data_IF_135154390648
#
_entry.id   IF_135154390648
#
_cell.length_a   1.000
_cell.length_b   1.000
_cell.length_c   1.000
_cell.angle_alpha   90.00
_cell.angle_beta   90.00
_cell.angle_gamma   90.00
#
_symmetry.space_group_name_H-M   'P 1'
#
loop_
_entity.id
_entity.type
_entity.pdbx_description
1 polymer ?
#
# COMPACT_ATOMS: atom_id res chain seq x y z
N UNK A 1 -21.53 -63.05 -47.39
CA UNK A 1 -20.49 -63.52 -46.64
C UNK A 1 -21.11 -64.93 -46.21
N UNK A 2 -20.63 -65.88 -46.66
CA UNK A 2 -21.01 -67.56 -46.17
C UNK A 2 -20.35 -67.70 -44.23
N UNK A 3 -21.23 -68.23 -43.38
CA UNK A 3 -20.69 -68.75 -42.01
C UNK A 3 -19.71 -69.18 -42.10
N UNK A 4 -19.53 -70.15 -43.25
CA UNK A 4 -17.41 -70.77 -43.08
C UNK A 4 -16.60 -69.63 -43.36
N UNK A 5 -16.74 -68.41 -44.22
CA UNK A 5 -15.88 -67.53 -44.10
C UNK A 5 -15.85 -66.78 -42.73
N UNK A 6 -16.84 -66.91 -41.92
CA UNK A 6 -16.84 -65.71 -40.77
C UNK A 6 -16.05 -66.73 -39.83
N UNK A 7 -16.21 -67.94 -39.65
CA UNK A 7 -15.25 -68.96 -38.98
C UNK A 7 -14.20 -69.10 -39.57
N UNK A 8 -13.40 -69.26 -40.29
CA UNK A 8 -12.31 -69.02 -41.08
C UNK A 8 -11.81 -68.35 -40.40
N UNK A 9 -12.31 -66.63 -40.52
CA UNK A 9 -11.18 -65.19 -40.08
C UNK A 9 -11.22 -65.49 -38.72
N UNK A 10 -12.31 -65.85 -37.84
CA UNK A 10 -12.58 -65.72 -36.68
C UNK A 10 -11.42 -66.80 -35.78
N UNK A 11 -10.95 -67.92 -36.58
CA UNK A 11 -9.95 -68.89 -36.84
C UNK A 11 -8.61 -68.64 -36.71
N UNK A 12 -8.38 -67.73 -37.72
CA UNK A 12 -7.08 -67.07 -37.76
C UNK A 12 -6.80 -65.66 -36.97
N UNK A 13 -7.91 -65.46 -36.47
CA UNK A 13 -7.74 -64.33 -35.42
C UNK A 13 -7.11 -65.14 -34.32
N UNK A 14 -7.88 -65.53 -34.20
CA UNK A 14 -7.64 -66.67 -32.56
C UNK A 14 -6.25 -67.44 -32.34
N UNK A 15 -6.37 -67.90 -33.83
CA UNK A 15 -4.88 -68.52 -33.42
C UNK A 15 -3.40 -67.43 -33.54
N UNK A 16 -3.84 -66.07 -34.23
CA UNK A 16 -2.91 -64.69 -34.29
C UNK A 16 -2.45 -64.64 -32.63
N UNK A 17 -4.27 -64.34 -31.94
CA UNK A 17 -4.03 -63.96 -30.51
C UNK A 17 -3.88 -64.53 -29.56
N UNK A 18 -3.78 -66.07 -29.79
CA UNK A 18 -3.24 -67.18 -28.62
C UNK A 18 -1.79 -67.04 -28.82
N UNK A 19 -1.33 -67.22 -30.09
CA UNK A 19 0.07 -67.14 -30.22
C UNK A 19 0.48 -65.53 -29.78
N UNK A 20 0.41 -64.75 -29.39
CA UNK A 20 0.82 -63.02 -29.43
C UNK A 20 0.67 -63.26 -27.76
N UNK A 21 -0.49 -64.15 -27.25
CA UNK A 21 -0.65 -64.05 -25.81
C UNK A 21 0.00 -64.88 -25.00
N UNK A 22 0.55 -66.00 -25.78
CA UNK A 22 1.32 -67.01 -25.04
C UNK A 22 3.05 -66.53 -25.17
N UNK A 23 3.32 -65.89 -26.22
CA UNK A 23 4.19 -64.90 -26.58
C UNK A 23 4.34 -63.98 -25.20
N UNK A 24 3.64 -63.68 -24.62
CA UNK A 24 3.89 -62.24 -23.43
C UNK A 24 3.88 -63.20 -22.24
N UNK A 25 3.67 -64.58 -22.42
CA UNK A 25 3.46 -65.13 -21.28
C UNK A 25 4.11 -66.04 -21.25
N UNK A 26 5.27 -66.20 -22.00
CA UNK A 26 6.17 -67.41 -22.00
C UNK A 26 7.37 -66.73 -21.34
N UNK A 27 8.00 -67.90 -20.14
CA UNK A 27 8.89 -67.55 -19.47
C UNK A 27 10.64 -67.52 -20.34
N UNK A 28 10.86 -66.05 -20.03
CA UNK A 28 11.97 -65.57 -21.41
C UNK A 28 11.89 -64.33 -22.12
N UNK A 29 10.76 -63.84 -22.36
CA UNK A 29 10.69 -63.05 -23.67
C UNK A 29 10.70 -61.39 -22.83
N UNK A 30 10.89 -61.12 -22.03
CA UNK A 30 11.69 -60.26 -21.18
C UNK A 30 13.28 -59.83 -21.26
N UNK A 31 13.71 -59.70 -22.44
CA UNK A 31 14.95 -59.49 -22.80
C UNK A 31 15.28 -58.45 -22.30
N UNK A 32 15.87 -58.35 -20.71
CA UNK A 32 16.58 -57.46 -20.20
C UNK A 32 18.31 -57.74 -21.12
N UNK A 33 18.42 -56.71 -21.51
CA UNK A 33 20.27 -57.01 -22.21
C UNK A 33 21.40 -56.75 -20.92
N UNK A 34 21.84 -57.24 -20.20
CA UNK A 34 22.57 -57.21 -19.22
C UNK A 34 23.03 -56.24 -18.64
N UNK A 35 22.70 -56.16 -17.28
CA UNK A 35 23.65 -55.46 -16.32
C UNK A 35 23.25 -56.24 -14.92
N UNK A 36 24.35 -57.14 -14.46
CA UNK A 36 24.20 -57.26 -13.04
C UNK A 36 24.29 -56.11 -11.90
N UNK A 37 23.62 -56.14 -11.38
CA UNK A 37 23.04 -54.77 -10.25
C UNK A 37 21.77 -55.45 -9.51
N UNK A 38 21.80 -55.20 -8.45
CA UNK A 38 20.48 -55.11 -7.41
C UNK A 38 19.01 -54.26 -8.71
N UNK A 39 18.96 -54.57 -9.58
CA UNK A 39 18.02 -53.64 -10.38
C UNK A 39 16.54 -53.15 -10.02
N UNK A 40 16.12 -51.90 -9.26
CA UNK A 40 14.95 -51.48 -9.57
C UNK A 40 14.11 -51.64 -10.07
N UNK A 41 12.78 -51.87 -10.64
CA UNK A 41 12.27 -52.40 -11.36
C UNK A 41 11.10 -51.11 -11.70
N UNK A 42 12.25 -51.15 -13.42
CA UNK A 42 11.96 -49.56 -14.25
C UNK A 42 10.70 -50.42 -14.52
N UNK A 43 9.81 -49.21 -14.26
CA UNK A 43 8.59 -49.30 -14.35
C UNK A 43 7.77 -49.19 -15.73
N UNK A 44 8.41 -48.63 -16.87
CA UNK A 44 7.80 -48.13 -17.97
C UNK A 44 7.50 -49.12 -18.99
N UNK A 45 7.93 -50.13 -19.29
CA UNK A 45 7.46 -50.95 -20.70
C UNK A 45 6.50 -51.87 -19.96
N UNK A 46 6.16 -51.97 -18.33
CA UNK A 46 5.17 -52.85 -18.06
C UNK A 46 3.60 -52.54 -18.11
N UNK A 47 3.43 -51.05 -18.47
CA UNK A 47 2.18 -50.83 -18.23
C UNK A 47 1.51 -51.25 -19.54
N UNK A 48 1.91 -50.91 -20.78
CA UNK A 48 1.13 -51.09 -21.96
C UNK A 48 1.37 -52.32 -22.69
N UNK A 49 2.32 -53.42 -21.75
CA UNK A 49 2.05 -54.88 -22.19
C UNK A 49 0.61 -55.20 -21.57
N UNK A 50 0.67 -54.81 -20.11
CA UNK A 50 -0.79 -55.20 -19.68
C UNK A 50 -2.23 -54.99 -19.83
N UNK A 51 -1.99 -53.78 -20.23
CA UNK A 51 -3.43 -53.27 -21.31
C UNK A 51 -3.60 -54.52 -22.47
N UNK A 52 -2.58 -54.58 -23.11
CA UNK A 52 -2.37 -55.20 -24.58
C UNK A 52 -2.58 -56.96 -24.30
N UNK A 53 -2.14 -57.33 -23.14
CA UNK A 53 -2.25 -58.83 -22.93
C UNK A 53 -3.75 -58.55 -22.51
N UNK A 54 -4.41 -57.89 -21.54
CA UNK A 54 -5.98 -58.00 -21.17
C UNK A 54 -6.78 -57.72 -22.49
N UNK A 55 -6.59 -57.25 -23.54
CA UNK A 55 -7.51 -57.14 -24.88
C UNK A 55 -7.38 -57.85 -25.96
N UNK A 56 -5.98 -58.71 -25.51
CA UNK A 56 -5.72 -60.10 -26.28
C UNK A 56 -6.90 -61.24 -25.42
N UNK A 57 -6.56 -61.40 -24.18
CA UNK A 57 -7.34 -62.31 -23.57
C UNK A 57 -8.95 -61.98 -23.83
N UNK A 58 -9.34 -60.48 -24.06
CA UNK A 58 -11.04 -60.93 -24.25
C UNK A 58 -11.36 -61.28 -25.25
N UNK A 59 -10.60 -60.88 -26.45
CA UNK A 59 -10.39 -60.89 -27.78
C UNK A 59 -10.29 -62.65 -27.70
N UNK A 60 -9.81 -63.15 -27.43
CA UNK A 60 -9.68 -64.82 -27.32
C UNK A 60 -10.81 -65.35 -26.81
N UNK A 61 -11.68 -64.96 -25.67
CA UNK A 61 -12.38 -65.11 -24.64
C UNK A 61 -13.37 -65.19 -25.70
N UNK A 62 -13.79 -63.98 -26.10
CA UNK A 62 -15.10 -63.65 -27.28
C UNK A 62 -15.16 -64.82 -28.30
N UNK A 63 -13.66 -65.17 -28.97
CA UNK A 63 -13.77 -65.91 -30.01
C UNK A 63 -13.83 -67.26 -29.92
N UNK A 64 -13.63 -67.80 -28.97
CA UNK A 64 -13.96 -69.11 -28.19
C UNK A 64 -15.56 -69.35 -27.92
N UNK A 65 -15.95 -68.28 -27.24
CA UNK A 65 -16.98 -68.38 -26.85
C UNK A 65 -18.29 -68.51 -28.03
N UNK A 66 -18.19 -67.40 -28.76
CA UNK A 66 -18.89 -67.37 -30.01
C UNK A 66 -18.58 -67.86 -31.20
N UNK A 67 -17.25 -68.70 -31.36
CA UNK A 67 -16.90 -69.48 -32.41
C UNK A 67 -17.12 -70.83 -32.12
N UNK A 68 -16.64 -71.91 -30.87
CA UNK A 68 -17.23 -73.15 -30.63
C UNK A 68 -18.20 -73.59 -30.85
N UNK A 69 -19.56 -72.72 -30.36
CA UNK A 69 -21.07 -73.61 -30.88
C UNK A 69 -21.21 -73.67 -32.04
N UNK A 70 -20.99 -72.33 -33.01
CA UNK A 70 -21.38 -72.57 -34.38
C UNK A 70 -20.14 -72.94 -35.25
N UNK A 71 -19.06 -73.76 -34.86
CA UNK A 71 -17.93 -74.67 -35.65
C UNK A 71 -18.27 -75.63 -35.29
N UNK A 72 -19.07 -76.08 -34.27
CA UNK A 72 -19.55 -77.44 -33.48
C UNK A 72 -20.74 -77.77 -34.76
N UNK A 73 -21.92 -76.28 -34.65
CA UNK A 73 -23.12 -76.61 -35.24
C UNK A 73 -22.69 -77.18 -36.67
N UNK A 74 -21.62 -76.52 -37.22
CA UNK A 74 -21.59 -76.65 -38.39
C UNK A 74 -19.97 -77.85 -38.92
N UNK A 75 -20.14 -78.91 -38.03
CA UNK A 75 -19.27 -79.84 -38.14
C UNK A 75 -20.36 -80.86 -38.22
N UNK A 76 -20.42 -80.90 -36.99
CA UNK A 76 -22.31 -81.66 -37.11
C UNK A 76 -22.65 -82.19 -38.14
N UNK A 77 -23.13 -80.84 -39.01
CA UNK A 77 -24.24 -81.00 -40.19
C UNK A 77 -23.04 -81.68 -41.33
N UNK A 78 -22.03 -81.28 -40.94
CA UNK A 78 -21.12 -81.97 -42.56
C UNK A 78 -20.19 -83.21 -42.21
N UNK A 79 -20.38 -83.41 -41.00
CA UNK A 79 -20.71 -85.14 -40.39
C UNK A 79 -21.99 -86.00 -40.51
N UNK A 80 -22.73 -85.54 -40.85
CA UNK A 80 -24.23 -86.12 -41.10
C UNK A 80 -24.64 -87.45 -42.75
N UNK A 81 -24.46 -88.11 -42.04
CA UNK A 81 -24.37 -89.36 -43.06
C UNK A 81 -25.82 -89.84 -43.93
N UNK A 82 -26.69 -89.21 -43.26
CA UNK A 82 -28.38 -89.48 -44.15
C UNK A 82 -28.04 -88.18 -45.20
N UNK A 83 -28.06 -89.05 -46.61
CA UNK A 83 -27.75 -88.23 -47.88
C UNK A 83 -28.98 -87.82 -48.10
N UNK A 84 -29.91 -87.54 -47.52
CA UNK A 84 -31.44 -86.57 -46.84
C UNK A 84 -31.14 -85.79 -46.55
N UNK A 85 -30.13 -85.17 -45.70
CA UNK A 85 -30.35 -84.41 -44.56
C UNK A 85 -28.63 -84.02 -44.61
N UNK A 86 -27.91 -84.38 -45.33
CA UNK A 86 -26.43 -83.85 -45.55
C UNK A 86 -26.83 -82.68 -46.94
N UNK A 87 -26.35 -81.73 -46.62
CA UNK A 87 -26.54 -80.06 -47.43
C UNK A 87 -25.05 -79.78 -47.43
N UNK A 88 -24.08 -80.31 -47.32
CA UNK A 88 -22.52 -79.73 -48.11
C UNK A 88 -21.51 -80.77 -49.00
N UNK A 89 -21.83 -80.62 -50.00
CA UNK A 89 -20.53 -81.63 -50.74
C UNK A 89 -19.38 -81.78 -50.15
N UNK A 90 -18.61 -82.95 -50.73
CA UNK A 90 -17.47 -83.65 -49.77
C UNK A 90 -16.51 -82.96 -49.96
N UNK A 91 -16.56 -81.70 -50.92
CA UNK A 91 -15.09 -80.82 -51.04
C UNK A 91 -15.31 -79.64 -49.84
N UNK A 92 -17.11 -79.79 -49.44
CA UNK A 92 -16.94 -78.68 -48.12
C UNK A 92 -17.02 -79.18 -46.81
N UNK A 93 -17.05 -80.68 -47.02
CA UNK A 93 -17.12 -81.39 -45.87
C UNK A 93 -15.32 -81.38 -45.74
N UNK A 94 -14.97 -81.74 -45.86
CA UNK A 94 -13.30 -81.86 -46.12
C UNK A 94 -12.92 -80.76 -45.62
N UNK A 95 -13.23 -79.25 -45.96
CA UNK A 95 -13.05 -77.82 -45.46
C UNK A 95 -13.45 -77.52 -44.14
N UNK A 96 -15.05 -77.94 -43.84
CA UNK A 96 -15.11 -77.60 -42.54
C UNK A 96 -14.38 -78.41 -41.33
N UNK A 97 -14.10 -79.80 -41.74
CA UNK A 97 -13.10 -80.85 -40.80
C UNK A 97 -11.70 -79.92 -40.54
N UNK A 98 -11.26 -79.15 -41.76
CA UNK A 98 -9.41 -78.46 -41.70
C UNK A 98 -10.13 -77.37 -40.81
N UNK A 99 -11.00 -76.56 -41.27
CA UNK A 99 -11.07 -75.83 -40.04
C UNK A 99 -11.44 -75.67 -38.72
N UNK A 100 -11.95 -77.01 -38.24
CA UNK A 100 -12.17 -77.13 -36.56
C UNK A 100 -10.89 -77.52 -36.37
N UNK A 101 -10.03 -78.53 -37.52
CA UNK A 101 -8.47 -78.63 -36.74
C UNK A 101 -7.75 -78.00 -36.65
N UNK A 102 -7.54 -76.54 -36.87
CA UNK A 102 -7.10 -74.98 -36.98
C UNK A 102 -7.60 -74.26 -35.87
N UNK A 103 -9.04 -74.85 -35.40
CA UNK A 103 -9.85 -73.99 -34.17
C UNK A 103 -9.23 -75.06 -33.32
N UNK A 104 -9.31 -76.14 -32.95
CA UNK A 104 -8.51 -76.78 -32.01
C UNK A 104 -7.05 -76.97 -31.91
N UNK A 105 -6.16 -76.79 -33.00
CA UNK A 105 -4.75 -76.45 -32.37
C UNK A 105 -5.01 -75.13 -31.80
N UNK A 106 -5.74 -74.17 -32.07
CA UNK A 106 -5.17 -72.52 -31.30
C UNK A 106 -5.91 -73.14 -29.97
N UNK A 107 -6.93 -73.87 -29.82
CA UNK A 107 -7.48 -74.14 -28.36
C UNK A 107 -6.27 -74.78 -27.33
N UNK A 108 -5.55 -75.49 -28.22
CA UNK A 108 -4.44 -76.31 -27.64
C UNK A 108 -3.03 -75.53 -27.17
N UNK A 109 -2.96 -74.93 -27.84
CA UNK A 109 -1.90 -73.88 -27.38
C UNK A 109 -2.37 -72.92 -26.57
N UNK A 110 -3.64 -72.60 -26.72
CA UNK A 110 -4.22 -71.76 -25.03
C UNK A 110 -3.81 -72.67 -24.13
N UNK A 111 -4.15 -74.03 -23.90
CA UNK A 111 -4.09 -75.05 -23.28
C UNK A 111 -4.05 -76.33 -23.28
N UNK A 112 -2.27 -76.37 -23.56
CA UNK A 112 -1.45 -77.66 -23.93
C UNK A 112 -2.15 -78.74 -23.13
N UNK A 113 -2.35 -78.83 -21.70
CA UNK A 113 -2.70 -80.03 -20.75
C UNK A 113 -3.97 -80.63 -21.08
N UNK A 114 -4.87 -79.78 -22.24
CA UNK A 114 -6.34 -80.30 -22.56
C UNK A 114 -6.50 -81.49 -23.32
N UNK A 115 -5.50 -81.49 -24.41
CA UNK A 115 -5.41 -82.73 -25.22
C UNK A 115 -4.61 -84.05 -24.49
N UNK A 116 -3.98 -83.56 -23.03
CA UNK A 116 -3.45 -84.66 -22.63
C UNK A 116 -4.39 -85.29 -21.40
N UNK A 117 -5.68 -84.21 -21.47
CA UNK A 117 -6.45 -84.99 -20.55
C UNK A 117 -7.92 -85.69 -21.04
N UNK A 118 -7.70 -85.78 -22.16
CA UNK A 118 -8.73 -86.26 -22.82
C UNK A 118 -8.67 -87.55 -22.91
N UNK A 119 -9.83 -88.44 -22.68
CA UNK A 119 -9.57 -90.13 -22.36
C UNK A 119 -8.83 -90.77 -23.67
N UNK A 120 -7.48 -90.66 -23.77
CA UNK A 120 -6.94 -91.44 -24.62
C UNK A 120 -7.71 -92.79 -25.04
N UNK A 121 -8.57 -93.27 -25.95
CA UNK A 121 -8.96 -94.51 -26.28
C UNK A 121 -7.66 -95.23 -26.98
N UNK A 122 -7.12 -95.99 -25.82
CA UNK A 122 -6.50 -96.86 -25.79
C UNK A 122 -6.68 -97.91 -26.30
N UNK A 123 -7.05 -98.43 -27.79
CA UNK A 123 -7.79 -99.37 -28.38
C UNK A 123 -7.32 -98.74 -30.15
N UNK A 124 -6.33 -99.75 -30.27
CA UNK A 124 -5.78 -99.57 -31.86
C UNK A 124 -7.36 -100.00 -32.40
N UNK A 125 -8.05 -98.63 -33.80
CA UNK A 125 -9.03 -99.24 -34.41
C UNK A 125 -8.42 -100.26 -35.30
N UNK A 126 -9.65 -100.71 -35.39
CA UNK A 126 -10.05 -101.84 -36.62
C UNK A 126 -9.81 -101.41 -37.98
N UNK A 127 -9.46 -101.80 -38.46
CA UNK A 127 -9.34 -101.84 -40.28
C UNK A 127 -10.35 -101.05 -40.68
N UNK A 128 -10.67 -99.80 -41.15
CA UNK A 128 -11.55 -99.50 -41.53
C UNK A 128 -12.26 -98.33 -41.29
N UNK A 129 -11.86 -97.85 -39.74
CA UNK A 129 -12.95 -96.33 -39.50
C UNK A 129 -11.86 -95.68 -39.56
N UNK A 130 -12.38 -94.24 -39.87
CA UNK A 130 -11.76 -92.70 -39.82
C UNK A 130 -11.20 -92.58 -39.18
N UNK A 131 -9.58 -92.21 -38.91
CA UNK A 131 -9.26 -92.00 -37.88
C UNK A 131 -9.57 -91.01 -36.54
N UNK A 132 -9.97 -91.37 -35.73
CA UNK A 132 -10.49 -90.20 -34.89
C UNK A 132 -9.85 -88.97 -34.73
N UNK A 133 -10.82 -88.07 -34.76
CA UNK A 133 -9.66 -86.69 -34.37
C UNK A 133 -9.75 -86.45 -33.20
N UNK A 134 -8.37 -86.21 -32.44
CA UNK A 134 -8.08 -86.04 -31.50
C UNK A 134 -9.04 -84.62 -30.76
N UNK A 135 -9.56 -83.83 -31.68
CA UNK A 135 -10.38 -82.62 -31.01
C UNK A 135 -11.81 -83.31 -31.22
N UNK A 136 -12.63 -84.54 -31.29
CA UNK A 136 -13.83 -84.71 -31.72
C UNK A 136 -14.50 -84.93 -30.05
N UNK A 137 -13.91 -84.74 -28.97
CA UNK A 137 -13.84 -84.79 -27.94
C UNK A 137 -14.94 -82.88 -27.94
N UNK A 138 -14.33 -81.60 -28.87
CA UNK A 138 -14.85 -80.90 -28.24
C UNK A 138 -16.95 -80.77 -29.36
N UNK A 139 -16.84 -81.96 -29.66
CA UNK A 139 -18.05 -81.87 -30.02
C UNK A 139 -19.17 -82.38 -29.25
N UNK A 140 -18.42 -82.82 -28.09
CA UNK A 140 -19.72 -83.45 -27.18
C UNK A 140 -20.76 -82.51 -26.27
N UNK A 141 -21.68 -82.58 -26.19
CA UNK A 141 -22.47 -82.08 -25.64
C UNK A 141 -22.73 -81.67 -24.13
N UNK A 142 -21.77 -82.34 -23.39
CA UNK A 142 -21.11 -82.00 -22.17
C UNK A 142 -20.18 -80.67 -22.10
N UNK A 143 -19.24 -80.75 -23.47
CA UNK A 143 -18.15 -79.71 -23.24
C UNK A 143 -18.69 -78.04 -22.82
N UNK A 144 -18.21 -77.61 -22.32
CA UNK A 144 -18.10 -76.36 -22.01
C UNK A 144 -16.92 -75.86 -22.25
N UNK A 145 -16.99 -74.72 -23.25
CA UNK A 145 -15.90 -73.72 -23.03
C UNK A 145 -15.40 -73.10 -22.54
N UNK A 146 -16.19 -72.92 -21.00
CA UNK A 146 -15.83 -71.95 -19.99
C UNK A 146 -14.68 -72.63 -19.42
N UNK A 147 -14.87 -73.91 -18.66
CA UNK A 147 -14.14 -74.58 -18.15
C UNK A 147 -12.63 -74.41 -18.80
N UNK A 148 -12.36 -74.69 -20.20
CA UNK A 148 -11.26 -74.62 -20.62
C UNK A 148 -10.41 -72.81 -20.72
N UNK A 149 -11.50 -72.11 -20.94
CA UNK A 149 -10.87 -71.04 -20.86
C UNK A 149 -10.55 -70.50 -19.41
N UNK A 150 -11.26 -70.65 -17.83
CA UNK A 150 -11.25 -70.24 -16.47
C UNK A 150 -9.53 -71.61 -16.04
N UNK A 151 -9.43 -72.42 -17.13
CA UNK A 151 -8.00 -73.30 -16.66
C UNK A 151 -6.66 -72.92 -17.86
N UNK A 152 -6.87 -71.88 -18.25
CA UNK A 152 -5.87 -71.88 -19.36
C UNK A 152 -4.85 -70.70 -18.45
N UNK A 153 -3.69 -71.03 -18.19
CA UNK A 153 -2.55 -70.60 -17.60
C UNK A 153 -2.39 -69.24 -18.19
N UNK A 154 -2.36 -69.03 -19.54
CA UNK A 154 -1.84 -67.92 -20.23
C UNK A 154 -2.75 -66.57 -19.96
N UNK A 155 -4.06 -67.17 -19.79
CA UNK A 155 -5.22 -65.92 -19.41
C UNK A 155 -5.49 -66.20 -18.25
N UNK A 156 -5.25 -66.70 -17.10
CA UNK A 156 -5.13 -66.27 -16.06
C UNK A 156 -4.11 -65.53 -15.39
N UNK A 157 -2.61 -65.75 -16.60
CA UNK A 157 -1.63 -64.97 -16.32
C UNK A 157 -1.86 -63.54 -16.45
N UNK A 158 -2.53 -63.27 -17.38
CA UNK A 158 -3.16 -62.08 -18.14
C UNK A 158 -3.89 -61.40 -17.43
N UNK A 159 -5.06 -61.73 -16.72
CA UNK A 159 -5.93 -61.67 -15.06
C UNK A 159 -5.04 -61.04 -14.38
N UNK A 160 -4.27 -61.63 -13.57
CA UNK A 160 -3.64 -61.78 -12.86
C UNK A 160 -2.88 -60.29 -12.95
N UNK A 161 -1.72 -60.48 -14.13
CA UNK A 161 -0.93 -59.01 -14.35
C UNK A 161 -1.95 -57.66 -14.44
N UNK A 162 -2.91 -57.72 -15.27
CA UNK A 162 -3.68 -56.80 -15.35
C UNK A 162 -4.34 -56.28 -14.37
N UNK A 163 -5.00 -57.15 -13.38
CA UNK A 163 -5.17 -56.89 -11.83
C UNK A 163 -4.26 -55.89 -11.13
N UNK A 164 -3.33 -56.60 -11.02
CA UNK A 164 -2.45 -55.92 -10.43
C UNK A 164 -1.65 -54.82 -11.09
N UNK A 165 -2.12 -54.37 -12.15
CA UNK A 165 -1.60 -52.77 -13.06
C UNK A 165 -2.78 -51.86 -12.58
N UNK A 166 -4.38 -52.51 -12.56
CA UNK A 166 -4.99 -51.49 -12.56
C UNK A 166 -5.34 -51.23 -10.84
N UNK A 167 -4.92 -52.08 -9.57
CA UNK A 167 -4.88 -52.05 -8.40
C UNK A 167 -3.52 -50.75 -8.21
N UNK A 168 -2.66 -50.67 -8.39
CA UNK A 168 -1.32 -49.89 -8.66
C UNK A 168 -1.67 -48.44 -9.26
N UNK A 169 -2.29 -48.46 -10.91
CA UNK A 169 -3.14 -47.37 -11.29
C UNK A 169 -3.72 -46.41 -9.78
N UNK A 170 -4.96 -47.40 -9.57
CA UNK A 170 -5.47 -46.68 -8.19
C UNK A 170 -4.98 -46.26 -7.41
N UNK A 171 -4.27 -47.16 -6.39
CA UNK A 171 -3.59 -46.43 -5.78
C UNK A 171 -2.47 -45.05 -6.03
N UNK A 172 -1.86 -44.79 -7.24
CA UNK A 172 -1.20 -43.59 -7.67
C UNK A 172 -1.89 -42.88 -7.96
N UNK A 173 -3.40 -42.64 -8.51
CA UNK A 173 -4.57 -41.88 -8.55
C UNK A 173 -5.08 -41.89 -7.84
N UNK A 174 -4.88 -42.29 -6.44
CA UNK A 174 -5.79 -41.78 -5.45
C UNK A 174 -4.90 -40.85 -4.24
N UNK A 175 -3.37 -41.45 -4.34
CA UNK A 175 -2.53 -40.72 -4.19
C UNK A 175 -2.09 -39.13 -4.95
N UNK A 176 -2.27 -39.20 -6.09
CA UNK A 176 -2.10 -37.74 -6.89
C UNK A 176 -3.36 -36.81 -6.47
N UNK A 177 -4.53 -37.37 -6.25
CA UNK A 177 -5.75 -36.52 -6.07
C UNK A 177 -5.83 -36.34 -4.36
N UNK A 178 -5.08 -36.91 -3.32
CA UNK A 178 -4.92 -36.53 -1.98
C UNK A 178 -4.03 -35.28 -2.03
N UNK A 179 -2.38 -35.29 -2.48
CA UNK A 179 -2.06 -34.50 -3.02
C UNK A 179 -2.41 -33.18 -3.29
N UNK A 180 -3.00 -33.57 -4.70
CA UNK A 180 -3.74 -32.07 -5.20
C UNK A 180 -4.64 -31.37 -4.21
N UNK A 181 -5.28 -32.71 -3.88
CA UNK A 181 -6.26 -31.89 -3.13
C UNK A 181 -5.69 -31.01 -1.86
N UNK A 182 -4.74 -31.50 -1.10
CA UNK A 182 -4.04 -31.04 -0.21
C UNK A 182 -3.25 -29.67 -0.62
N UNK A 183 -2.56 -29.43 -2.10
CA UNK A 183 -1.85 -28.19 -2.38
C UNK A 183 -3.15 -27.29 -2.53
N UNK A 184 -4.71 -27.67 -3.28
CA UNK A 184 -5.51 -26.56 -3.11
C UNK A 184 -5.99 -26.00 -2.18
N UNK A 185 -6.25 -26.98 -1.08
CA UNK A 185 -6.39 -26.40 0.58
C UNK A 185 -5.30 -25.45 1.04
N UNK A 186 -3.96 -25.84 0.60
CA UNK A 186 -2.94 -24.89 1.32
C UNK A 186 -3.15 -23.24 0.53
N UNK A 187 -3.24 -23.61 0.02
CA UNK A 187 -3.82 -22.52 -0.90
C UNK A 187 -4.37 -21.46 -0.75
N UNK A 188 -5.61 -22.38 -0.72
CA UNK A 188 -6.78 -21.77 -0.11
C UNK A 188 -6.82 -21.21 1.36
N UNK A 189 -5.82 -21.76 2.36
CA UNK A 189 -5.95 -21.22 3.85
C UNK A 189 -4.46 -20.05 3.36
N UNK A 190 -3.96 -19.85 2.26
CA UNK A 190 -2.97 -18.42 2.33
C UNK A 190 -3.55 -17.61 2.26
N UNK A 191 -4.83 -18.05 0.70
CA UNK A 191 -5.23 -16.84 0.34
C UNK A 191 -6.17 -16.07 1.13
N UNK A 192 -6.92 -16.86 2.30
CA UNK A 192 -7.94 -16.69 3.51
C UNK A 192 -6.84 -15.69 4.63
N UNK A 193 -5.65 -16.29 4.88
CA UNK A 193 -4.84 -15.73 5.51
C UNK A 193 -4.46 -14.11 5.32
N UNK A 194 -3.90 -13.95 3.98
CA UNK A 194 -3.83 -12.75 3.71
C UNK A 194 -4.73 -11.75 3.36
N UNK A 195 -5.91 -12.11 3.19
CA UNK A 195 -6.95 -11.60 3.43
C UNK A 195 -7.39 -10.89 4.80
N UNK A 196 -7.22 -11.82 5.83
CA UNK A 196 -7.25 -11.42 7.32
C UNK A 196 -6.34 -10.72 7.92
N UNK A 197 -5.13 -10.36 7.34
CA UNK A 197 -4.06 -9.67 7.45
C UNK A 197 -4.04 -8.32 7.36
N UNK A 198 -4.95 -8.33 5.69
CA UNK A 198 -4.86 -7.26 4.99
C UNK A 198 -6.06 -6.42 5.58
N UNK A 199 -7.05 -6.80 6.28
CA UNK A 199 -8.30 -6.28 6.67
C UNK A 199 -7.85 -6.07 8.41
N UNK A 200 -7.01 -7.28 9.09
CA UNK A 200 -6.52 -5.98 10.23
C UNK A 200 -5.40 -5.17 10.40
N UNK A 201 -4.86 -5.19 9.27
CA UNK A 201 -4.16 -3.83 8.50
C UNK A 201 -5.09 -2.41 8.69
N UNK A 202 -6.22 -2.53 7.49
CA UNK A 202 -6.93 -1.59 7.38
C UNK A 202 -7.30 -0.72 8.49
N UNK A 203 -7.64 -2.00 9.66
CA UNK A 203 -8.26 -1.27 10.66
C UNK A 203 -7.40 -0.60 11.81
N UNK A 204 -6.46 -1.19 11.87
CA UNK A 204 -4.76 -0.24 12.63
C UNK A 204 -4.90 0.60 11.42
N UNK A 205 -4.68 1.10 10.65
CA UNK A 205 -3.94 2.18 9.64
C UNK A 205 -5.38 2.73 9.88
N UNK A 206 -6.54 2.72 9.92
CA UNK A 206 -8.17 3.87 9.81
C UNK A 206 -7.67 4.46 11.63
N UNK A 207 -7.59 3.20 12.73
CA UNK A 207 -7.47 3.66 13.78
C UNK A 207 -6.64 4.72 14.39
N UNK A 208 -5.00 4.50 13.94
CA UNK A 208 -4.04 5.38 13.97
C UNK A 208 -4.33 6.78 12.80
N UNK A 209 -4.96 6.61 11.89
CA UNK A 209 -5.47 8.19 11.10
C UNK A 209 -6.52 8.86 12.04
N UNK A 210 -7.20 8.16 12.70
CA UNK A 210 -8.35 8.83 13.45
C UNK A 210 -7.56 9.52 14.84
N UNK A 211 -6.83 9.01 15.24
CA UNK A 211 -6.06 9.16 16.48
C UNK A 211 -4.73 10.64 15.96
N UNK A 212 -3.91 10.27 15.06
CA UNK A 212 -3.56 11.38 14.28
C UNK A 212 -3.75 13.04 14.00
N UNK A 213 -5.43 12.31 13.34
CA UNK A 213 -6.48 13.67 13.31
C UNK A 213 -6.94 13.99 14.64
N UNK A 214 -6.79 13.45 15.20
CA UNK A 214 -7.56 14.04 17.06
C UNK A 214 -6.29 14.47 17.16
N UNK A 215 -4.99 14.69 17.48
CA UNK A 215 -4.16 14.91 18.00
C UNK A 215 -3.83 16.34 17.31
N UNK A 216 -3.57 16.26 16.11
CA UNK A 216 -3.49 17.31 15.34
C UNK A 216 -4.59 18.34 15.80
N UNK A 217 -5.89 18.05 16.28
CA UNK A 217 -7.01 18.91 16.30
C UNK A 217 -6.49 19.43 17.86
N UNK A 218 -6.22 18.50 18.72
CA UNK A 218 -5.65 19.25 20.19
C UNK A 218 -4.74 19.92 19.92
N UNK A 219 -3.68 19.91 18.72
CA UNK A 219 -2.05 20.78 19.00
C UNK A 219 -2.87 21.97 18.42
N UNK A 220 -3.59 22.10 17.67
CA UNK A 220 -4.12 23.45 16.79
C UNK A 220 -4.86 23.69 18.16
N UNK A 221 -6.05 23.89 18.81
CA UNK A 221 -6.39 23.81 19.74
C UNK A 221 -5.51 25.00 21.00
N UNK A 222 -4.55 23.99 21.36
CA UNK A 222 -4.01 24.59 22.08
C UNK A 222 -2.75 25.92 21.96
N UNK A 223 -2.68 25.75 20.51
CA UNK A 223 -1.83 27.05 19.64
C UNK A 223 -3.20 28.23 19.66
N UNK A 224 -4.15 28.08 18.93
CA UNK A 224 -5.29 29.05 19.10
C UNK A 224 -5.57 29.67 20.66
N UNK A 225 -5.63 28.94 21.40
CA UNK A 225 -5.80 29.50 22.99
C UNK A 225 -4.36 29.89 23.11
N UNK A 226 -3.28 29.69 23.11
CA UNK A 226 -1.76 30.34 22.85
C UNK A 226 -1.75 31.58 22.16
N UNK A 227 -2.14 31.52 20.69
CA UNK A 227 -2.14 32.55 20.57
C UNK A 227 -3.07 33.46 20.99
N UNK A 228 -4.37 33.76 21.46
CA UNK A 228 -5.34 34.54 21.54
C UNK A 228 -4.71 34.93 23.45
N UNK A 229 -4.37 34.14 24.11
CA UNK A 229 -3.88 34.48 25.45
C UNK A 229 -2.86 35.29 25.05
N UNK A 230 -1.87 35.36 24.16
CA UNK A 230 -0.51 36.24 23.70
C UNK A 230 -1.48 37.37 23.53
N UNK A 231 -2.18 37.85 22.44
CA UNK A 231 -3.20 38.46 22.17
C UNK A 231 -3.62 39.48 22.97
N UNK A 232 -4.55 38.60 24.08
CA UNK A 232 -4.90 39.57 25.44
C UNK A 232 -4.42 39.98 25.91
N UNK A 233 -2.68 39.27 26.64
CA UNK A 233 -2.05 40.10 27.35
C UNK A 233 -1.16 41.17 25.99
N UNK A 234 -1.38 41.29 24.69
CA UNK A 234 -0.94 42.48 24.31
C UNK A 234 -2.01 43.81 24.48
N UNK A 235 -2.86 43.21 24.04
CA UNK A 235 -4.12 44.29 24.57
C UNK A 235 -4.08 45.05 25.65
N UNK A 236 -4.21 43.85 26.72
CA UNK A 236 -4.08 44.63 28.53
C UNK A 236 -2.91 45.24 28.34
N UNK A 237 -1.37 45.07 27.83
CA UNK A 237 -0.23 46.15 27.53
C UNK A 237 -0.75 47.12 27.15
N UNK A 238 -1.04 47.10 25.43
CA UNK A 238 -1.56 48.94 25.56
C UNK A 238 -2.54 49.12 25.85
N UNK A 239 -3.39 48.99 26.83
CA UNK A 239 -4.13 50.04 27.53
C UNK A 239 -3.49 50.47 28.44
N UNK A 240 -2.62 49.49 29.48
CA UNK A 240 -1.82 50.26 30.55
C UNK A 240 -1.06 51.40 30.14
N UNK A 241 -0.01 50.91 28.62
CA UNK A 241 0.67 52.23 27.81
C UNK A 241 -0.26 53.55 27.61
N UNK A 242 -1.58 53.23 26.87
CA UNK A 242 -1.91 54.42 26.56
C UNK A 242 -2.62 55.11 28.31
N UNK A 243 -2.75 54.17 29.10
CA UNK A 243 -3.19 54.72 30.20
C UNK A 243 -2.06 55.59 30.90
N UNK A 244 -0.93 55.08 31.13
CA UNK A 244 0.66 55.64 31.46
C UNK A 244 0.50 56.89 30.54
N UNK A 245 0.90 56.94 29.19
CA UNK A 245 1.10 58.24 28.52
C UNK A 245 0.31 58.82 28.39
N UNK A 246 -1.86 59.09 28.71
CA UNK A 246 -2.29 59.77 29.33
C UNK A 246 -2.04 60.51 30.96
N UNK A 247 -1.83 59.91 31.67
CA UNK A 247 -1.27 59.79 32.91
C UNK A 247 0.14 61.13 33.15
N UNK A 248 0.81 60.35 31.83
CA UNK A 248 2.05 61.98 31.80
C UNK A 248 1.42 63.11 31.53
N UNK A 249 0.58 63.07 30.90
CA UNK A 249 0.12 64.73 30.00
C UNK A 249 -0.86 65.27 31.50
N UNK A 250 -0.90 64.84 32.75
CA UNK A 250 -1.60 65.11 33.36
C UNK A 250 -1.25 66.21 34.48
N UNK A 251 0.14 66.27 34.42
CA UNK A 251 1.18 67.09 35.05
C UNK A 251 1.13 68.22 34.28
N UNK A 252 0.87 68.42 32.94
CA UNK A 252 0.39 69.39 31.90
C UNK A 252 -0.50 70.13 31.79
N UNK A 253 -1.58 69.75 32.33
CA UNK A 253 -3.00 70.31 32.30
C UNK A 253 -2.76 71.55 32.38
N UNK A 254 -1.96 72.47 33.13
CA UNK A 254 -1.24 74.15 32.88
C UNK A 254 -0.40 74.25 31.90
N UNK A 255 -0.35 75.40 30.64
CA UNK A 255 0.84 75.21 29.52
C UNK A 255 1.57 75.58 30.51
N UNK A 256 1.96 76.72 31.86
CA UNK A 256 2.14 77.88 32.54
C UNK A 256 3.09 76.31 32.95
N UNK A 257 2.90 75.13 33.42
CA UNK A 257 3.83 74.22 34.28
C UNK A 257 4.63 73.81 33.37
N UNK A 258 4.60 73.46 31.72
CA UNK A 258 6.14 72.88 31.19
C UNK A 258 7.22 73.50 31.09
N UNK A 259 7.81 74.87 31.50
CA UNK A 259 9.17 74.85 32.40
C UNK A 259 9.35 74.05 33.04
N UNK A 260 8.83 73.86 34.65
CA UNK A 260 8.82 73.63 35.18
C UNK A 260 9.05 71.84 35.56
N UNK A 261 8.20 71.60 34.79
CA UNK A 261 7.93 70.17 34.09
C UNK A 261 9.43 69.39 33.40
N UNK A 262 9.64 70.46 32.90
CA UNK A 262 10.91 70.05 31.97
C UNK A 262 12.24 70.28 32.29
N UNK A 263 12.20 71.25 33.31
CA UNK A 263 13.29 71.18 34.69
C UNK A 263 13.41 69.78 35.65
N UNK A 264 12.70 69.34 35.59
CA UNK A 264 12.57 68.08 36.72
C UNK A 264 12.85 67.09 35.99
N UNK A 265 11.93 67.17 34.85
CA UNK A 265 12.14 65.79 33.70
C UNK A 265 13.83 65.62 33.11
N UNK A 266 14.30 66.50 32.57
CA UNK A 266 15.57 66.86 32.11
C UNK A 266 16.42 67.93 32.44
N UNK A 267 17.17 67.27 33.61
CA UNK A 267 18.62 67.69 34.33
C UNK A 267 19.17 68.43 33.24
N UNK A 268 19.63 68.42 32.46
CA UNK A 268 20.90 68.96 31.12
C UNK A 268 19.79 69.99 30.67
N UNK A 269 20.01 71.34 30.83
CA UNK A 269 19.76 72.91 30.23
C UNK A 269 19.65 72.87 28.77
N UNK A 270 20.70 72.20 28.27
CA UNK A 270 20.90 72.53 26.37
C UNK A 270 20.12 71.54 26.04
N UNK A 271 20.01 70.45 26.87
CA UNK A 271 18.53 69.19 25.75
C UNK A 271 17.30 69.54 26.02
N UNK A 272 16.91 70.36 26.82
CA UNK A 272 15.99 70.93 27.64
C UNK A 272 15.74 71.97 26.40
N UNK A 273 16.32 72.75 26.23
CA UNK A 273 16.26 73.82 24.97
C UNK A 273 16.16 72.91 23.59
N UNK A 274 16.48 72.00 23.44
CA UNK A 274 16.65 71.36 22.50
C UNK A 274 15.48 70.87 22.03
N UNK A 275 15.10 70.26 23.09
CA UNK A 275 13.67 69.61 22.75
C UNK A 275 12.42 70.75 22.83
N UNK A 276 12.78 71.80 23.98
CA UNK A 276 11.55 72.73 23.54
C UNK A 276 11.61 73.71 22.64
N UNK A 277 12.95 73.54 21.75
CA UNK A 277 12.69 74.66 20.15
C UNK A 277 12.06 73.60 19.38
N UNK A 278 12.23 72.06 19.62
CA UNK A 278 11.84 71.12 18.51
C UNK A 278 10.26 71.09 18.36
N UNK A 279 9.99 70.82 19.56
CA UNK A 279 8.45 70.61 20.26
C UNK A 279 7.42 72.10 19.53
N UNK A 280 8.32 72.95 19.97
CA UNK A 280 7.76 74.05 19.37
C UNK A 280 8.11 74.56 17.83
N UNK A 281 8.83 73.92 17.09
CA UNK A 281 8.87 73.98 15.63
C UNK A 281 7.81 72.99 15.22
N UNK A 282 7.49 71.72 15.68
CA UNK A 282 6.24 70.73 15.35
C UNK A 282 4.96 71.75 15.49
N UNK A 283 4.76 71.90 16.61
CA UNK A 283 3.57 73.08 17.14
C UNK A 283 3.67 74.17 15.32
N UNK A 284 4.44 74.73 15.31
CA UNK A 284 4.57 75.82 14.06
C UNK A 284 3.80 75.12 13.02
N UNK A 285 5.20 73.66 12.51
CA UNK A 285 4.23 72.96 11.77
C UNK A 285 2.79 72.69 11.38
N UNK A 286 2.77 72.43 12.71
CA UNK A 286 1.13 71.64 12.45
C UNK A 286 0.13 72.92 12.36
N UNK A 287 0.68 74.01 12.89
CA UNK A 287 -0.83 75.21 13.01
C UNK A 287 -0.72 75.81 11.39
N UNK A 288 1.02 75.81 10.78
CA UNK A 288 0.70 76.21 9.37
C UNK A 288 0.26 75.40 8.04
N UNK A 289 0.65 73.72 8.47
CA UNK A 289 0.56 72.99 7.45
C UNK A 289 0.16 71.33 7.97
N UNK A 290 -1.25 71.63 8.10
CA UNK A 290 -2.22 70.86 9.02
C UNK A 290 -2.42 69.50 8.58
N UNK A 291 -2.27 69.68 7.26
CA UNK A 291 -2.48 68.34 6.14
C UNK A 291 -1.49 67.06 6.18
N UNK A 292 -0.40 68.12 6.71
CA UNK A 292 1.03 67.28 6.52
C UNK A 292 1.18 65.89 7.10
N UNK A 293 1.34 64.82 6.66
CA UNK A 293 0.64 63.51 7.52
C UNK A 293 1.96 62.80 8.44
N UNK A 294 3.17 63.31 8.09
CA UNK A 294 4.19 63.04 8.27
C UNK A 294 3.92 64.22 10.09
N UNK A 295 4.32 65.27 9.83
CA UNK A 295 3.51 65.85 11.35
C UNK A 295 2.09 65.44 12.20
N UNK A 296 1.00 64.71 11.39
CA UNK A 296 -0.07 63.83 12.26
C UNK A 296 0.33 62.48 12.53
N UNK A 297 1.42 62.17 11.91
CA UNK A 297 1.53 60.62 12.50
C UNK A 297 3.01 60.57 12.50
N UNK A 298 3.78 60.53 13.99
CA UNK A 298 5.17 60.12 14.29
C UNK A 298 5.67 59.08 14.56
N UNK A 299 6.47 58.64 13.67
CA UNK A 299 6.53 57.02 13.74
C UNK A 299 8.22 56.70 14.05
N UNK A 300 7.56 56.50 15.82
CA UNK A 300 9.09 56.32 16.45
C UNK A 300 10.19 55.55 16.00
N UNK A 301 10.01 54.94 14.73
CA UNK A 301 11.34 54.47 13.87
C UNK A 301 12.03 55.19 13.03
N UNK A 302 11.23 56.37 12.94
CA UNK A 302 11.59 57.61 11.84
C UNK A 302 13.37 58.10 12.79
N UNK A 303 14.35 57.81 11.78
CA UNK A 303 15.68 58.64 12.31
C UNK A 303 15.21 59.63 12.49
N UNK A 304 14.59 61.00 11.71
CA UNK A 304 14.79 62.48 12.81
C UNK A 304 13.93 62.22 14.24
N UNK A 305 12.88 61.60 14.20
CA UNK A 305 12.24 61.61 15.55
C UNK A 305 13.01 60.67 16.16
N UNK A 306 13.52 59.95 16.42
CA UNK A 306 14.77 58.90 16.84
C UNK A 306 15.83 60.02 17.06
N UNK A 307 16.15 60.50 16.18
CA UNK A 307 17.58 61.38 16.92
C UNK A 307 17.23 62.79 17.47
N UNK A 308 15.91 63.28 17.00
CA UNK A 308 15.63 64.66 18.10
C UNK A 308 15.02 64.38 19.19
N UNK A 309 14.10 63.53 20.00
CA UNK A 309 13.96 62.95 20.80
C UNK A 309 14.38 61.59 21.48
N UNK A 310 14.79 60.67 20.82
CA UNK A 310 15.02 59.18 21.19
C UNK A 310 14.52 58.20 20.86
N UNK A 311 13.94 57.14 21.89
CA UNK A 311 13.17 56.12 21.55
C UNK A 311 12.74 55.32 22.73
N UNK A 312 11.41 55.17 22.93
CA UNK A 312 10.67 54.33 24.42
C UNK A 312 11.54 53.25 25.07
N UNK A 313 11.94 51.86 23.54
CA UNK A 313 12.46 50.49 23.27
C UNK A 313 14.28 50.93 23.53
N UNK A 314 14.92 52.29 24.10
CA UNK A 314 16.22 52.23 24.26
C UNK A 314 16.37 52.70 25.97
N UNK A 315 16.70 51.17 26.28
CA UNK A 315 16.87 51.35 27.97
C UNK A 315 18.02 51.78 27.93
N UNK A 316 18.73 53.08 28.67
CA UNK A 316 19.68 53.94 28.33
C UNK A 316 20.37 53.51 29.87
N UNK A 317 21.08 52.12 29.36
CA UNK A 317 22.89 52.07 30.35
C UNK A 317 23.46 52.54 29.43
N UNK A 318 24.45 52.84 30.00
CA UNK A 318 25.25 53.62 29.16
C UNK A 318 26.29 52.82 29.21
N UNK A 319 26.96 51.66 28.39
CA UNK A 319 27.85 50.51 27.90
C UNK A 319 29.08 50.94 28.82
N UNK A 320 29.82 51.89 29.01
CA UNK A 320 30.72 52.36 29.51
C UNK A 320 30.59 52.75 30.97
N UNK A 321 29.72 53.49 31.55
CA UNK A 321 29.59 53.95 32.68
C UNK A 321 28.16 53.19 33.44
N UNK A 322 27.66 52.43 33.05
CA UNK A 322 26.31 51.99 33.74
C UNK A 322 25.12 53.11 33.95
N UNK A 323 25.31 54.46 34.08
CA UNK A 323 24.56 55.24 34.43
C UNK A 323 22.83 55.28 33.32
N UNK A 324 21.50 55.95 34.31
CA UNK A 324 20.80 55.92 33.37
C UNK A 324 21.01 56.83 32.07
N UNK A 325 21.02 57.03 30.66
CA UNK A 325 21.16 57.74 29.66
C UNK A 325 20.12 58.61 29.78
N UNK A 326 20.25 59.63 29.20
CA UNK A 326 19.42 61.11 29.18
C UNK A 326 18.48 60.72 28.36
N UNK A 327 18.57 59.97 27.12
CA UNK A 327 17.36 59.92 26.07
C UNK A 327 15.97 58.97 26.85
N UNK A 328 16.24 58.27 27.58
CA UNK A 328 15.03 58.02 28.25
C UNK A 328 14.02 59.04 28.99
N UNK A 329 14.46 60.39 29.41
CA UNK A 329 13.97 61.11 30.38
C UNK A 329 13.61 62.09 29.38
N UNK A 330 14.32 62.19 28.10
CA UNK A 330 13.29 63.18 26.83
C UNK A 330 12.70 62.44 26.09
N UNK A 331 12.74 61.27 25.87
CA UNK A 331 11.37 60.75 25.80
C UNK A 331 10.42 60.65 26.20
N UNK A 332 10.48 60.22 27.38
CA UNK A 332 9.03 60.51 28.24
C UNK A 332 8.67 61.97 28.36
N UNK A 333 8.98 63.09 28.09
CA UNK A 333 9.24 64.34 28.33
C UNK A 333 8.80 64.70 26.98
N UNK A 334 9.01 64.34 25.97
CA UNK A 334 8.44 64.64 24.64
C UNK A 334 6.96 63.81 24.34
N UNK A 335 7.24 62.64 24.94
CA UNK A 335 5.49 61.82 25.11
C UNK A 335 4.47 62.49 25.53
N UNK A 336 4.94 63.31 26.89
CA UNK A 336 4.08 64.12 27.70
C UNK A 336 3.51 65.10 27.23
N UNK A 337 4.24 66.12 26.43
CA UNK A 337 3.97 66.79 25.73
C UNK A 337 3.27 66.62 24.46
N UNK A 338 3.71 65.72 23.68
CA UNK A 338 2.87 65.25 22.23
C UNK A 338 1.60 64.63 22.63
N UNK A 339 1.61 64.20 23.95
CA UNK A 339 -0.04 64.03 24.33
C UNK A 339 -0.81 65.10 24.94
N UNK A 340 -0.30 65.95 25.47
CA UNK A 340 -0.70 67.24 25.20
C UNK A 340 -1.07 68.18 24.41
N UNK A 341 -0.25 67.92 23.47
CA UNK A 341 -0.95 68.42 22.09
C UNK A 341 -1.75 67.58 21.74
N UNK A 342 -2.46 66.69 22.04
CA UNK A 342 -3.41 65.66 21.45
C UNK A 342 -2.83 64.46 20.73
N UNK A 343 -1.98 63.96 20.58
CA UNK A 343 -1.58 62.71 20.79
C UNK A 343 -1.77 61.76 20.62
N UNK A 344 -2.23 60.45 20.28
CA UNK A 344 -2.60 59.39 20.61
C UNK A 344 -1.62 57.96 19.87
N UNK A 345 -1.29 57.01 20.90
CA UNK A 345 -0.53 56.22 20.71
C UNK A 345 -1.30 55.35 19.85
N UNK A 346 -0.56 54.75 18.78
CA UNK A 346 -1.79 53.33 17.85
C UNK A 346 -0.08 52.33 17.35
N UNK A 347 -0.83 51.34 17.03
CA UNK A 347 0.18 50.60 16.16
C UNK A 347 -0.82 50.28 15.09
N UNK A 348 0.34 50.00 14.28
CA UNK A 348 0.00 49.35 12.36
C UNK A 348 0.15 48.08 12.52
N UNK A 349 -0.66 47.60 11.80
CA UNK A 349 -1.12 45.96 11.80
C UNK A 349 0.26 45.04 10.93
N UNK A 350 1.25 45.93 9.99
CA UNK A 350 2.07 45.48 9.31
C UNK A 350 3.45 45.18 10.28
N UNK A 351 4.14 44.44 10.28
CA UNK A 351 5.21 43.99 10.93
C UNK A 351 6.46 45.44 10.21
N UNK A 352 6.76 45.42 10.85
CA UNK A 352 8.14 46.72 10.70
C UNK A 352 9.31 46.05 11.29
N UNK A 353 10.82 46.61 10.74
CA UNK A 353 11.48 46.30 11.40
C UNK A 353 11.99 47.13 12.78
N UNK A 354 12.29 45.72 13.54
CA UNK A 354 12.74 46.20 14.69
C UNK A 354 13.91 47.24 15.09
N UNK A 355 13.91 48.09 16.13
CA UNK A 355 15.10 48.89 16.41
C UNK A 355 16.59 48.18 16.56
N UNK A 356 16.14 47.28 17.15
CA UNK A 356 17.52 46.27 17.36
C UNK A 356 18.02 46.10 15.93
N UNK A 357 17.55 45.62 15.08
CA UNK A 357 17.86 45.65 13.92
C UNK A 357 18.55 46.55 13.74
N UNK A 358 17.97 47.91 13.36
CA UNK A 358 18.67 49.17 12.92
C UNK A 358 19.55 49.47 13.79
N UNK A 359 20.14 49.20 15.22
CA UNK A 359 21.08 49.48 16.15
C UNK A 359 22.02 48.99 15.60
N UNK A 360 21.73 47.32 14.82
CA UNK A 360 23.15 46.53 14.33
C UNK A 360 23.69 47.11 13.11
N UNK A 361 22.96 47.77 12.44
CA UNK A 361 23.60 48.28 10.91
C UNK A 361 24.93 49.15 11.03
N UNK A 362 25.49 49.20 10.15
CA UNK A 362 26.63 50.25 10.18
C UNK A 362 26.13 51.93 10.06
N UNK A 363 25.02 52.51 9.70
CA UNK A 363 24.49 53.17 9.77
C UNK A 363 24.23 53.83 11.56
N UNK A 364 23.89 53.10 12.22
CA UNK A 364 23.56 53.32 13.45
C UNK A 364 24.83 54.28 14.01
N UNK A 365 26.32 54.04 14.21
CA UNK A 365 26.95 55.28 14.19
C UNK A 365 26.91 56.22 14.38
N UNK A 366 26.59 56.24 12.89
CA UNK A 366 26.07 58.10 12.30
C UNK A 366 24.76 58.61 12.97
N UNK A 367 23.92 58.03 13.84
CA UNK A 367 22.65 58.63 14.23
C UNK A 367 23.04 58.51 15.54
N UNK A 368 22.77 60.05 15.66
CA UNK A 368 23.54 60.66 16.99
C UNK A 368 22.13 60.72 17.89
N UNK A 369 21.55 60.82 19.20
CA UNK A 369 20.44 60.57 19.65
C UNK A 369 20.62 61.86 20.90
N UNK A 370 20.12 62.42 21.75
CA UNK A 370 19.57 63.54 22.33
C UNK A 370 20.75 63.51 23.11
N UNK A 371 21.20 62.58 23.84
CA UNK A 371 22.47 62.42 24.88
C UNK A 371 23.51 63.17 24.45
N UNK A 372 23.72 63.04 22.79
CA UNK A 372 24.91 63.16 22.12
C UNK A 372 25.74 61.60 21.91
N UNK A 373 25.22 61.12 22.29
CA UNK A 373 26.07 59.04 21.85
C UNK A 373 25.28 58.65 20.36
N UNK A 374 25.79 57.69 19.83
CA UNK A 374 25.41 57.10 19.03
C UNK A 374 24.36 56.06 19.23
N UNK A 375 23.30 55.54 18.21
CA UNK A 375 22.29 54.69 18.23
C UNK A 375 23.13 53.06 19.16
N UNK A 376 24.30 53.08 18.63
CA UNK A 376 24.90 51.64 18.77
C UNK A 376 24.89 51.92 20.04
N UNK A 377 25.50 52.81 20.81
CA UNK A 377 26.00 52.72 22.53
C UNK A 377 25.04 52.35 23.45
N UNK A 378 23.53 52.58 22.89
CA UNK A 378 22.38 52.64 23.63
C UNK A 378 22.03 50.65 23.89
N UNK A 379 21.69 50.32 24.80
CA UNK A 379 20.82 49.25 25.38
C UNK A 379 19.36 48.94 24.44
N UNK A 380 19.38 47.87 23.94
CA UNK A 380 17.58 47.55 23.55
C UNK A 380 16.88 46.85 24.69
N UNK A 381 15.82 47.20 25.00
CA UNK A 381 14.69 46.89 25.79
C UNK A 381 13.39 46.66 24.98
N UNK A 382 12.84 44.86 24.90
CA UNK A 382 11.58 45.18 23.67
C UNK A 382 10.54 45.04 24.50
N UNK A 383 9.90 46.70 23.95
CA UNK A 383 8.37 46.58 24.94
C UNK A 383 7.11 45.44 24.30
N UNK A 384 7.14 44.93 23.34
CA UNK A 384 6.86 43.84 23.22
C UNK A 384 5.68 44.20 22.25
N UNK A 385 5.87 45.29 21.29
CA UNK A 385 4.99 45.13 20.31
C UNK A 385 6.26 45.50 18.58
N UNK A 386 7.18 45.20 18.83
CA UNK A 386 8.16 45.46 17.71
C UNK A 386 7.93 43.83 17.13
N UNK A 387 8.07 42.76 17.78
CA UNK A 387 7.61 41.86 17.33
C UNK A 387 6.46 41.48 15.90
N UNK A 388 5.59 42.69 16.09
CA UNK A 388 4.14 42.15 15.44
C UNK A 388 4.09 43.89 14.47
N UNK A 389 3.79 44.84 15.07
CA UNK A 389 3.61 46.25 14.50
C UNK A 389 4.65 47.42 14.58
N UNK A 390 4.53 48.18 14.46
CA UNK A 390 5.37 50.01 14.50
C UNK A 390 3.76 50.79 15.48
N UNK A 391 5.16 51.20 16.37
CA UNK A 391 4.22 52.40 17.20
C UNK A 391 4.14 53.89 16.57
N UNK A 392 3.37 54.05 16.50
CA UNK A 392 3.40 55.88 16.06
C UNK A 392 2.41 56.54 16.70
N UNK A 393 2.78 57.78 17.25
CA UNK A 393 2.29 58.76 17.54
C UNK A 393 0.75 59.58 16.32
N UNK A 394 -0.68 59.34 16.14
CA UNK A 394 -1.32 59.86 15.83
C UNK A 394 -2.11 60.91 16.48
N UNK A 395 -2.41 62.25 15.93
CA UNK A 395 -3.00 63.29 16.71
C UNK A 395 -4.16 63.03 16.07
N UNK A 396 -4.93 63.23 16.87
CA UNK A 396 -6.61 62.98 17.50
C UNK A 396 -6.99 64.29 17.91
N UNK A 397 -6.85 65.86 17.13
CA UNK A 397 -7.64 66.53 17.61
C UNK A 397 -9.09 66.43 17.68
N UNK A 398 -9.53 67.48 18.54
CA UNK A 398 -11.35 68.24 18.06
C UNK A 398 -11.75 68.12 16.97
N UNK A 399 -12.78 67.54 16.33
CA UNK A 399 -13.35 67.98 14.92
C UNK A 399 -13.55 69.16 14.72
N UNK A 400 -13.00 70.44 14.07
CA UNK A 400 -13.91 71.63 14.34
C UNK A 400 -15.31 71.70 13.27
N UNK A 401 -15.55 70.82 12.74
CA UNK A 401 -16.44 71.09 12.01
C UNK A 401 -17.81 70.47 12.73
N UNK A 402 -17.28 69.33 14.15
CA UNK A 402 -18.51 68.93 15.07
C UNK A 402 -18.36 69.61 16.35
N UNK A 403 -17.36 69.92 16.62
CA UNK A 403 -16.76 70.41 18.01
C UNK A 403 -15.75 71.70 17.81
N UNK A 404 -16.30 73.16 16.88
CA UNK A 404 -15.42 73.97 16.99
C UNK A 404 -15.05 75.01 18.38
N UNK A 405 -16.14 74.43 19.64
CA UNK A 405 -15.33 75.28 20.82
C UNK A 405 -14.17 74.52 21.30
N UNK A 406 -14.24 73.05 21.20
CA UNK A 406 -13.24 72.40 21.60
C UNK A 406 -12.02 72.49 20.69
N UNK A 407 -12.27 72.72 19.55
CA UNK A 407 -10.84 72.77 18.45
C UNK A 407 -10.21 74.37 18.67
N UNK A 408 -10.96 75.21 19.27
CA UNK A 408 -10.58 76.47 18.85
C UNK A 408 -9.87 76.29 20.87
N UNK A 409 -10.12 76.03 21.76
CA UNK A 409 -9.88 75.55 23.01
C UNK A 409 -8.31 75.17 22.98
N UNK A 410 -8.11 73.85 21.72
CA UNK A 410 -7.30 73.29 21.45
C UNK A 410 -5.99 74.19 20.75
N UNK A 411 -6.51 74.77 19.80
CA UNK A 411 -6.03 75.88 18.90
C UNK A 411 -5.28 77.15 19.67
N UNK A 412 -6.17 77.31 20.48
CA UNK A 412 -4.88 78.79 21.73
C UNK A 412 -4.51 77.76 22.35
N UNK A 413 -4.66 76.41 23.11
CA UNK A 413 -3.86 76.14 24.03
C UNK A 413 -2.48 75.63 23.46
N UNK A 414 -2.46 75.51 21.98
CA UNK A 414 -0.95 75.07 20.82
C UNK A 414 -0.91 76.35 20.91
N UNK A 415 -1.19 77.58 20.22
CA UNK A 415 -0.30 79.12 20.54
C UNK A 415 0.16 79.10 21.51
N UNK A 416 -0.73 78.85 22.75
CA UNK A 416 -0.18 79.50 24.68
C UNK A 416 1.52 78.46 24.99
N UNK A 417 1.75 77.21 24.44
CA UNK A 417 2.38 76.39 23.66
C UNK A 417 3.21 77.00 23.08
N UNK A 418 3.71 77.38 21.64
CA UNK A 418 4.23 77.56 21.57
C UNK A 418 5.23 79.03 21.88
N UNK A 419 4.24 80.07 22.56
CA UNK A 419 4.94 80.62 23.20
C UNK A 419 5.63 80.89 24.51
N UNK A 420 5.27 80.15 25.34
CA UNK A 420 6.27 78.87 26.68
C UNK A 420 6.64 79.06 26.22
N UNK A 421 7.13 77.77 25.14
CA UNK A 421 8.25 76.96 24.44
C UNK A 421 9.40 78.02 24.03
N UNK A 422 8.84 79.20 23.21
CA UNK A 422 9.68 80.28 22.72
C UNK A 422 10.66 80.72 23.76
N UNK A 423 9.81 80.98 25.14
CA UNK A 423 10.79 81.47 26.12
C UNK A 423 11.89 80.43 26.71
N UNK A 424 11.70 79.45 26.25
CA UNK A 424 13.08 78.67 26.73
C UNK A 424 13.45 78.22 25.12
N UNK A 425 13.10 78.15 24.34
CA UNK A 425 14.18 78.24 23.42
C UNK A 425 15.36 78.57 23.39
N UNK A 426 16.78 78.40 22.86
CA UNK A 426 17.84 78.44 23.08
C UNK A 426 17.70 80.74 22.45
N UNK A 427 17.90 81.47 23.29
CA UNK A 427 18.61 82.58 22.81
C UNK A 427 20.14 82.41 21.70
N UNK A 428 19.98 81.89 20.16
CA UNK A 428 21.05 81.39 19.79
C UNK A 428 21.69 83.28 19.51
N UNK A 429 23.08 83.36 20.12
CA UNK A 429 23.62 84.40 20.40
C UNK A 429 24.05 84.20 18.77
N UNK A 430 23.89 85.09 18.07
CA UNK A 430 24.65 85.43 16.69
C UNK A 430 26.21 84.67 16.44
#
# INVERSE_FOLDING_TARGET
>A
MTEFKKLTTLTQDLAQDVSALNLFCAPGTCSSSNGSGPQEWRFDSTKVDAEVMNQLASRIREAVTDGMPRLRKLVLKARETDPNRQIYNETMCARINALFVAFGEALQLLSPDFVGSLPSAMAPPPEGELKSNVFDSLLDAAFDPSTLLEESAALQTSDDVYNRYILERAKVEAWQSRVAQGLADVVAFQSQNRAVILADERVRRAALTEEKRADRLRVMRVLEERAEAKWQSELLRRREELSHFSAAAADLRDVGAIPAFLASAIPDERVRGDVADRTRQLIKALLSTPEDIIIRRLRNNNERLLCDYGHPCLTARERETGEECACRSVVRAAEALWCRMGYTIRYTKVPNRSLEVVRCESKAHSLVLPCGHSLTSHAYEPMGFEDYSERLLELAEPDAMERADEWMEWYTMMQHMEATLAGMARKTRR
#
